data_IF_465829091658
#
_entry.id   IF_465829091658
#
_cell.length_a   1.000
_cell.length_b   1.000
_cell.length_c   1.000
_cell.angle_alpha   90.00
_cell.angle_beta   90.00
_cell.angle_gamma   90.00
#
_symmetry.space_group_name_H-M   'P 1'
#
loop_
_entity.id
_entity.type
_entity.pdbx_description
1 polymer ?
#
# COMPACT_ATOMS: atom_id res chain seq x y z
N UNK A 1 8.69 20.44 25.85
CA UNK A 1 9.59 20.03 27.03
C UNK A 1 8.74 19.09 27.99
N UNK A 2 9.60 18.24 28.69
CA UNK A 2 8.95 17.01 29.63
C UNK A 2 8.75 16.04 28.58
N UNK A 3 9.44 15.37 28.86
CA UNK A 3 10.29 14.67 29.82
C UNK A 3 9.83 13.87 30.74
N UNK A 4 9.88 12.41 30.47
CA UNK A 4 9.40 11.03 31.86
C UNK A 4 10.44 11.58 32.73
N UNK A 5 9.89 12.02 33.67
CA UNK A 5 10.45 12.23 34.39
C UNK A 5 9.38 11.66 36.26
N UNK A 6 9.95 10.78 36.56
CA UNK A 6 8.69 10.33 38.18
C UNK A 6 10.10 11.19 39.13
N UNK A 7 9.56 11.79 40.14
CA UNK A 7 10.00 12.40 41.14
C UNK A 7 11.23 11.59 41.84
N UNK A 8 11.85 11.56 42.07
CA UNK A 8 13.51 11.11 43.09
C UNK A 8 13.46 10.95 44.46
N UNK A 9 13.10 10.03 44.97
CA UNK A 9 13.91 9.49 46.47
C UNK A 9 14.86 8.40 46.27
N UNK A 10 15.75 8.67 47.25
CA UNK A 10 17.09 7.88 47.01
C UNK A 10 16.98 6.29 46.97
N UNK A 11 18.10 5.83 46.31
CA UNK A 11 19.13 4.56 46.16
C UNK A 11 18.05 3.57 44.88
N UNK A 12 19.72 3.22 44.08
CA UNK A 12 19.74 1.65 43.58
C UNK A 12 19.29 2.38 41.97
N UNK A 13 20.11 1.86 40.96
CA UNK A 13 19.61 2.18 39.64
C UNK A 13 19.04 0.19 39.47
N UNK A 14 17.44 -0.16 38.94
CA UNK A 14 17.43 -1.11 38.07
C UNK A 14 16.30 -0.79 37.17
N UNK A 15 16.35 -0.98 36.22
CA UNK A 15 15.32 -0.43 35.16
C UNK A 15 14.10 -1.37 34.68
N UNK A 16 12.69 -0.40 33.93
CA UNK A 16 12.01 -0.53 33.10
C UNK A 16 10.33 -0.44 33.52
N UNK A 17 10.00 0.56 33.07
CA UNK A 17 8.62 0.86 33.18
C UNK A 17 7.63 0.57 31.83
N UNK A 18 7.00 -0.49 31.81
CA UNK A 18 5.93 -0.95 30.40
C UNK A 18 4.79 0.77 30.52
N UNK A 19 5.11 1.16 29.15
CA UNK A 19 4.38 1.65 28.56
C UNK A 19 3.62 0.96 27.69
N UNK A 20 1.96 1.54 27.24
CA UNK A 20 1.12 0.23 26.31
C UNK A 20 -0.07 1.64 25.21
N UNK A 21 0.27 1.52 24.28
CA UNK A 21 -0.98 1.93 23.31
C UNK A 21 -1.98 1.15 22.76
N UNK A 22 -2.74 2.21 22.80
CA UNK A 22 -4.45 1.61 22.23
C UNK A 22 -4.91 1.95 20.92
N UNK A 23 -5.25 1.23 20.00
CA UNK A 23 -5.76 1.46 18.79
C UNK A 23 -7.33 1.23 18.34
N UNK A 24 -8.18 2.05 17.74
CA UNK A 24 -9.15 1.52 17.73
C UNK A 24 -9.32 1.48 15.81
N UNK A 25 -9.67 0.55 15.08
CA UNK A 25 -10.05 0.96 13.72
C UNK A 25 -11.83 0.74 13.54
N UNK A 26 -12.12 1.71 12.78
CA UNK A 26 -13.19 1.83 12.47
C UNK A 26 -13.66 1.75 10.81
N UNK A 27 -14.50 0.22 10.42
CA UNK A 27 -14.46 0.28 9.19
C UNK A 27 -16.33 0.07 8.57
N UNK A 28 -16.26 0.58 7.69
CA UNK A 28 -18.36 0.61 7.29
C UNK A 28 -18.28 -0.37 6.00
N UNK A 29 -19.36 -1.17 6.77
CA UNK A 29 -19.85 -2.13 5.36
C UNK A 29 -21.45 -2.00 5.87
N UNK A 30 -22.42 -2.03 4.73
CA UNK A 30 -23.31 -1.93 4.92
C UNK A 30 -24.48 -1.91 5.60
N UNK A 31 -24.32 -0.02 5.46
CA UNK A 31 -24.54 1.24 6.24
C UNK A 31 -24.86 0.76 8.01
N UNK A 32 -24.22 0.12 8.21
CA UNK A 32 -24.00 0.20 9.72
C UNK A 32 -22.42 0.23 10.16
N UNK A 33 -22.17 0.76 11.60
CA UNK A 33 -21.01 1.38 12.20
C UNK A 33 -20.58 -0.15 12.64
N UNK A 34 -19.35 -0.57 12.41
CA UNK A 34 -18.26 -1.73 13.16
C UNK A 34 -17.24 -0.95 13.87
N UNK A 35 -16.99 -1.22 15.26
CA UNK A 35 -15.81 -0.91 15.78
C UNK A 35 -15.00 -2.12 16.12
N UNK A 36 -13.56 -2.39 15.79
CA UNK A 36 -12.75 -3.64 16.12
C UNK A 36 -11.55 -3.09 17.34
N UNK A 37 -10.99 -3.38 18.46
CA UNK A 37 -9.94 -3.08 18.97
C UNK A 37 -8.86 -3.81 18.45
N UNK A 38 -7.87 -3.59 18.45
CA UNK A 38 -6.33 -3.76 18.28
C UNK A 38 -5.56 -3.67 19.02
N UNK A 39 -4.82 -3.95 20.02
CA UNK A 39 -3.83 -3.88 20.97
C UNK A 39 -2.83 -4.53 20.93
N UNK A 40 -1.32 -3.73 21.06
CA UNK A 40 -0.01 -4.26 21.08
C UNK A 40 0.87 -4.02 21.92
N UNK A 41 1.59 -5.08 22.70
CA UNK A 41 2.04 -4.92 23.67
C UNK A 41 3.45 -4.83 23.77
N UNK A 42 4.29 -4.42 24.36
CA UNK A 42 6.26 -4.46 24.38
C UNK A 42 6.03 -4.32 25.85
N UNK A 43 6.42 -5.56 25.94
CA UNK A 43 7.57 -5.97 27.12
C UNK A 43 8.89 -6.74 26.98
N UNK A 44 10.33 -6.34 27.18
CA UNK A 44 11.44 -6.44 28.07
C UNK A 44 11.75 -7.33 26.52
N UNK A 45 12.07 -6.39 25.21
CA UNK A 45 12.46 -6.82 23.98
C UNK A 45 12.18 -8.09 23.07
N UNK A 46 11.03 -8.66 23.57
CA UNK A 46 10.28 -9.52 22.87
C UNK A 46 8.99 -9.07 22.44
N UNK A 47 8.27 -9.15 21.29
CA UNK A 47 7.29 -8.66 20.37
C UNK A 47 6.78 -10.28 20.16
N UNK A 48 5.62 -10.24 20.49
CA UNK A 48 4.46 -11.11 19.93
C UNK A 48 3.15 -10.69 19.75
N UNK A 49 2.62 -11.04 18.57
CA UNK A 49 1.69 -10.35 17.80
C UNK A 49 0.18 -11.79 18.30
N UNK A 50 -0.76 -11.23 18.78
CA UNK A 50 -2.71 -12.10 19.16
C UNK A 50 -3.15 -11.96 17.62
N UNK A 51 -3.11 -12.38 16.96
CA UNK A 51 -4.23 -12.63 16.25
C UNK A 51 -5.71 -13.62 16.42
N UNK A 52 -6.42 -13.19 16.73
CA UNK A 52 -7.73 -13.71 16.82
C UNK A 52 -8.25 -14.15 15.32
N UNK A 53 -8.00 -15.88 15.41
CA UNK A 53 -9.08 -15.94 14.14
C UNK A 53 -10.75 -16.16 14.91
N UNK A 54 -11.25 -14.99 14.23
CA UNK A 54 -12.61 -14.98 14.19
C UNK A 54 -12.97 -16.14 12.88
N UNK A 55 -14.00 -17.36 13.03
CA UNK A 55 -14.47 -18.03 11.93
C UNK A 55 -15.98 -16.96 11.74
N UNK A 56 -15.88 -16.60 11.31
CA UNK A 56 -17.65 -15.81 11.04
C UNK A 56 -18.34 -16.71 10.21
N UNK A 57 -19.20 -17.04 10.93
CA UNK A 57 -20.01 -18.13 9.90
C UNK A 57 -21.20 -16.58 9.14
N UNK A 58 -21.40 -16.62 7.95
CA UNK A 58 -21.93 -15.67 7.56
C UNK A 58 -23.61 -16.38 6.95
N UNK A 59 -24.84 -15.71 7.29
CA UNK A 59 -25.60 -16.18 7.09
C UNK A 59 -26.70 -15.06 6.07
N UNK A 60 -27.11 -15.34 4.50
CA UNK A 60 -27.62 -14.39 4.15
C UNK A 60 -29.24 -13.79 4.77
N UNK A 61 -29.48 -12.29 4.08
CA UNK A 61 -30.48 -11.76 4.35
C UNK A 61 -31.86 -12.80 4.54
N UNK A 62 -32.79 -13.09 5.44
CA UNK A 62 -34.19 -14.09 4.90
C UNK A 62 -33.63 -15.51 5.35
N UNK A 63 -32.55 -15.68 5.97
CA UNK A 63 -32.13 -17.30 6.29
C UNK A 63 -33.25 -17.32 7.66
N UNK A 64 -33.85 -18.46 7.83
CA UNK A 64 -34.74 -19.66 8.49
C UNK A 64 -33.67 -19.13 10.07
N UNK A 65 -32.40 -19.31 9.81
CA UNK A 65 -31.11 -19.04 11.57
C UNK A 65 -31.33 -18.00 11.70
N UNK A 66 -32.29 -17.30 11.46
CA UNK A 66 -32.46 -15.73 12.75
C UNK A 66 -33.21 -15.98 13.69
N UNK A 67 -33.15 -16.95 14.63
CA UNK A 67 -33.97 -16.73 15.56
C UNK A 67 -33.33 -15.47 16.54
N UNK A 68 -34.23 -14.71 17.64
CA UNK A 68 -33.25 -13.60 18.16
C UNK A 68 -32.47 -13.87 19.61
N UNK A 69 -31.43 -13.91 19.23
CA UNK A 69 -30.70 -13.54 20.35
C UNK A 69 -30.51 -12.48 21.44
N UNK A 70 -31.76 -12.98 22.35
CA UNK A 70 -32.03 -11.93 23.21
C UNK A 70 -30.65 -11.97 24.19
N UNK A 71 -29.70 -11.43 24.45
CA UNK A 71 -28.37 -11.35 24.91
C UNK A 71 -29.32 -10.68 26.60
N UNK A 72 -28.58 -11.85 27.52
CA UNK A 72 -29.05 -11.38 29.00
C UNK A 72 -27.73 -10.82 29.48
N UNK A 73 -27.53 -9.52 30.11
CA UNK A 73 -26.61 -8.40 30.96
C UNK A 73 -26.36 -9.52 32.00
N UNK A 74 -25.22 -10.05 32.35
CA UNK A 74 -24.95 -10.43 33.97
C UNK A 74 -24.03 -9.92 34.90
N UNK A 75 -24.71 -9.47 35.68
CA UNK A 75 -23.96 -8.57 36.82
C UNK A 75 -22.84 -9.09 37.60
N UNK A 76 -21.59 -9.13 38.06
CA UNK A 76 -20.57 -9.71 38.05
C UNK A 76 -20.87 -9.79 39.56
N UNK A 77 -20.48 -10.78 40.69
CA UNK A 77 -20.86 -10.89 41.88
C UNK A 77 -19.94 -10.43 43.06
N UNK A 78 -19.36 -9.21 42.40
CA UNK A 78 -18.33 -8.54 42.90
C UNK A 78 -17.63 -7.45 42.63
N UNK A 79 -18.43 -6.36 42.10
CA UNK A 79 -18.08 -4.69 41.49
C UNK A 79 -16.77 -4.31 42.28
N UNK A 80 -15.82 -3.99 41.50
CA UNK A 80 -14.44 -3.16 41.72
C UNK A 80 -14.67 -2.07 41.12
N UNK A 81 -14.61 -0.98 42.03
CA UNK A 81 -14.09 0.69 40.92
C UNK A 81 -13.10 0.45 40.13
N UNK A 82 -13.58 0.97 39.02
CA UNK A 82 -12.56 0.97 38.14
C UNK A 82 -12.39 2.25 37.92
N UNK A 83 -10.88 2.90 38.36
CA UNK A 83 -10.87 4.96 38.11
C UNK A 83 -11.12 5.16 37.20
N UNK A 84 -12.12 6.02 36.52
CA UNK A 84 -11.76 6.55 35.22
C UNK A 84 -13.10 6.37 34.16
N UNK A 85 -13.61 5.17 34.37
CA UNK A 85 -15.05 4.38 33.92
C UNK A 85 -16.09 5.41 33.70
N UNK A 86 -16.56 5.74 32.36
CA UNK A 86 -17.12 6.52 31.63
C UNK A 86 -16.27 8.11 31.89
N UNK A 87 -14.88 8.69 32.21
CA UNK A 87 -13.97 9.77 31.59
C UNK A 87 -13.78 9.82 30.57
N UNK A 88 -12.89 10.51 30.12
CA UNK A 88 -12.17 11.13 29.19
C UNK A 88 -10.64 10.07 29.07
N UNK A 89 -10.42 9.81 30.60
CA UNK A 89 -9.58 9.22 30.65
C UNK A 89 -9.78 7.85 31.16
N UNK A 90 -9.28 6.47 31.43
CA UNK A 90 -9.33 5.36 31.86
C UNK A 90 -7.69 4.79 32.11
N UNK A 91 -7.75 5.12 33.17
CA UNK A 91 -5.71 4.57 33.75
C UNK A 91 -6.14 3.17 34.70
N UNK A 92 -5.69 1.90 33.88
CA UNK A 92 -5.26 0.48 34.40
C UNK A 92 -4.05 -0.13 34.47
N UNK A 93 -4.13 -0.18 36.01
CA UNK A 93 -2.66 -0.67 36.88
C UNK A 93 -2.60 -1.91 37.44
N UNK A 94 -1.84 -2.76 36.48
CA UNK A 94 -1.61 -3.95 37.53
C UNK A 94 -0.15 -4.57 37.60
N UNK A 95 0.42 -5.24 38.32
CA UNK A 95 1.94 -5.93 38.68
C UNK A 95 1.78 -7.60 37.78
N UNK A 96 0.85 -7.87 37.52
CA UNK A 96 0.33 -8.96 37.03
C UNK A 96 -0.22 -9.07 35.35
N UNK A 97 1.26 -9.14 34.23
CA UNK A 97 0.86 -8.82 32.88
C UNK A 97 -0.37 -9.33 32.29
N UNK A 98 -1.26 -11.25 32.78
CA UNK A 98 -1.76 -11.57 32.72
C UNK A 98 -3.42 -11.10 33.09
N UNK A 99 -3.47 -10.58 34.30
CA UNK A 99 -4.67 -9.54 34.83
C UNK A 99 -4.83 -8.73 34.02
N UNK A 100 -3.79 -7.92 33.67
CA UNK A 100 -3.73 -6.83 33.20
C UNK A 100 -4.55 -6.93 31.62
N UNK A 101 -3.96 -7.96 30.88
CA UNK A 101 -4.56 -8.50 29.51
C UNK A 101 -5.99 -9.22 29.70
N UNK A 102 -6.26 -9.56 30.69
CA UNK A 102 -7.25 -10.31 30.97
C UNK A 102 -8.70 -9.25 31.57
N UNK A 103 -8.33 -7.98 32.13
CA UNK A 103 -9.02 -6.57 32.32
C UNK A 103 -9.47 -6.55 30.54
N UNK A 104 -7.76 -5.70 30.61
CA UNK A 104 -8.60 -4.87 28.83
C UNK A 104 -8.89 -5.67 27.92
N UNK A 105 -8.85 -7.10 27.57
CA UNK A 105 -10.36 -7.61 26.72
C UNK A 105 -11.25 -7.55 27.05
N UNK A 106 -11.54 -6.74 28.14
CA UNK A 106 -13.04 -6.52 28.79
C UNK A 106 -13.05 -4.66 28.55
N UNK A 107 -12.59 -3.96 28.15
CA UNK A 107 -12.86 -2.68 27.94
C UNK A 107 -13.51 -2.59 26.83
N UNK A 108 -14.06 -1.50 26.91
CA UNK A 108 -15.14 -1.04 25.68
C UNK A 108 -15.06 0.25 25.40
N UNK A 109 -14.62 1.14 24.25
CA UNK A 109 -14.75 2.40 24.08
C UNK A 109 -15.90 2.93 23.79
N UNK A 110 -16.55 4.21 23.74
CA UNK A 110 -17.85 4.84 23.09
C UNK A 110 -17.51 6.51 23.23
N UNK A 111 -17.48 6.82 21.67
CA UNK A 111 -17.58 8.47 21.71
C UNK A 111 -18.78 8.81 21.37
N UNK A 112 -19.55 10.16 21.36
CA UNK A 112 -20.58 10.51 21.45
C UNK A 112 -20.88 11.63 20.15
N UNK A 113 -19.56 11.92 19.77
CA UNK A 113 -19.44 13.52 18.93
C UNK A 113 -18.66 12.98 17.56
N UNK A 114 -19.26 13.34 16.42
CA UNK A 114 -18.38 13.13 15.17
C UNK A 114 -18.41 14.04 14.43
N UNK A 115 -17.58 15.15 13.86
CA UNK A 115 -17.21 16.46 13.16
C UNK A 115 -16.85 16.40 11.94
N UNK A 116 -17.64 16.18 10.99
CA UNK A 116 -16.88 16.17 9.50
C UNK A 116 -15.85 17.39 9.15
N UNK A 117 -16.17 18.95 9.09
CA UNK A 117 -15.50 19.95 8.91
C UNK A 117 -14.16 20.45 9.86
N UNK A 118 -13.65 19.91 10.59
CA UNK A 118 -12.72 19.90 11.47
C UNK A 118 -12.27 18.39 11.54
N UNK A 119 -10.99 18.24 10.41
CA UNK A 119 -10.23 17.09 10.95
C UNK A 119 -9.67 16.65 12.01
N UNK A 120 -10.37 16.04 12.99
CA UNK A 120 -9.82 15.69 14.16
C UNK A 120 -8.98 14.85 14.57
N UNK A 121 -7.68 15.10 13.21
CA UNK A 121 -6.64 14.65 13.58
C UNK A 121 -6.03 14.66 15.02
N UNK A 122 -6.42 14.39 15.93
CA UNK A 122 -5.54 14.04 17.24
C UNK A 122 -4.29 13.98 16.98
N UNK A 123 -3.07 14.93 17.02
CA UNK A 123 -1.85 14.81 17.12
C UNK A 123 -1.52 13.89 17.48
N UNK A 124 -0.71 12.49 17.82
CA UNK A 124 -0.46 11.18 18.00
C UNK A 124 1.05 11.50 17.77
N UNK A 125 1.96 11.81 18.16
CA UNK A 125 3.04 12.27 17.23
C UNK A 125 3.73 10.70 18.02
N UNK A 126 3.89 9.72 17.48
CA UNK A 126 4.30 8.36 17.63
C UNK A 126 5.51 8.15 16.81
N UNK A 127 6.80 7.89 16.87
CA UNK A 127 7.99 7.44 16.69
C UNK A 127 7.96 5.89 16.56
N UNK A 128 7.38 5.01 15.27
CA UNK A 128 7.87 4.09 14.98
C UNK A 128 9.00 3.68 14.41
N UNK A 129 9.25 2.60 15.77
CA UNK A 129 10.20 1.57 15.42
C UNK A 129 10.40 0.52 14.21
N UNK A 130 10.04 0.76 12.99
CA UNK A 130 9.50 0.53 11.82
C UNK A 130 10.86 -0.63 11.69
N UNK A 131 10.54 -1.99 12.14
CA UNK A 131 11.44 -3.38 11.69
C UNK A 131 11.01 -3.44 10.12
N UNK A 132 11.70 -3.12 9.35
CA UNK A 132 11.38 -3.93 8.03
C UNK A 132 11.74 -5.01 7.94
N UNK A 133 10.74 -5.95 7.53
CA UNK A 133 10.68 -7.09 7.23
C UNK A 133 10.37 -7.52 5.56
N UNK A 134 11.46 -8.30 5.16
CA UNK A 134 11.59 -8.54 3.74
C UNK A 134 10.52 -9.38 3.62
N UNK A 135 9.48 -10.09 4.22
CA UNK A 135 8.16 -10.72 3.59
C UNK A 135 7.38 -10.21 3.54
N UNK A 136 7.11 -8.72 3.68
CA UNK A 136 5.91 -7.92 3.13
C UNK A 136 6.50 -7.37 1.82
N UNK A 137 6.69 -7.75 0.71
CA UNK A 137 6.93 -7.09 -0.30
C UNK A 137 7.79 -8.21 -1.02
N UNK A 138 7.41 -8.01 -2.60
CA UNK A 138 7.78 -9.08 -3.95
C UNK A 138 7.71 -8.18 -4.49
N UNK A 139 9.06 -8.34 -5.45
CA UNK A 139 9.63 -7.53 -6.45
C UNK A 139 8.63 -8.01 -7.81
N UNK A 140 7.82 -7.22 -8.66
CA UNK A 140 7.31 -7.52 -10.03
C UNK A 140 7.83 -6.99 -10.94
N UNK A 141 8.32 -7.56 -12.15
CA UNK A 141 9.01 -7.26 -13.46
C UNK A 141 8.07 -7.98 -14.57
N UNK A 142 8.49 -6.88 -15.50
CA UNK A 142 7.92 -8.10 -16.98
C UNK A 142 8.88 -7.74 -17.91
N UNK A 143 9.13 -8.71 -18.51
CA UNK A 143 10.20 -8.79 -19.47
C UNK A 143 9.91 -9.15 -21.13
N UNK A 144 10.28 -8.68 -22.18
CA UNK A 144 10.17 -8.55 -23.59
C UNK A 144 11.18 -8.35 -24.22
N UNK A 145 11.86 -9.16 -25.06
CA UNK A 145 13.01 -9.33 -26.11
C UNK A 145 14.71 -8.37 -24.84
N UNK A 146 14.44 -8.69 -23.91
CA UNK A 146 15.11 -7.54 -23.10
C UNK A 146 15.90 -8.44 -21.80
N UNK A 147 15.95 -10.26 -22.31
CA UNK A 147 16.96 -10.89 -21.22
C UNK A 147 18.28 -10.33 -20.44
N UNK A 148 19.16 -9.85 -21.32
CA UNK A 148 20.23 -9.70 -21.03
C UNK A 148 20.30 -8.16 -20.13
N UNK A 149 18.87 -7.55 -20.09
CA UNK A 149 18.71 -6.60 -19.14
C UNK A 149 18.03 -7.16 -18.02
N UNK A 150 17.13 -7.91 -17.96
CA UNK A 150 16.35 -8.47 -16.78
C UNK A 150 17.59 -9.23 -16.17
N UNK A 151 18.62 -10.02 -16.71
CA UNK A 151 19.61 -10.58 -15.78
C UNK A 151 20.17 -9.96 -15.22
N UNK A 152 20.74 -8.56 -15.77
CA UNK A 152 21.80 -7.38 -14.93
C UNK A 152 20.06 -6.84 -13.96
N UNK A 153 19.18 -6.79 -14.12
CA UNK A 153 18.31 -6.36 -13.04
C UNK A 153 18.68 -7.48 -11.94
N UNK A 154 18.04 -8.45 -12.01
CA UNK A 154 18.05 -9.75 -11.12
C UNK A 154 19.43 -9.94 -10.30
N UNK A 155 20.27 -9.63 -11.39
CA UNK A 155 21.82 -9.87 -10.32
C UNK A 155 21.99 -8.40 -9.07
N UNK A 156 21.97 -7.59 -9.44
CA UNK A 156 21.30 -6.11 -8.97
C UNK A 156 20.84 -6.58 -7.67
N UNK A 157 19.50 -7.22 -8.19
CA UNK A 157 18.79 -7.11 -6.81
C UNK A 157 19.23 -7.82 -5.65
N UNK A 158 19.89 -8.96 -6.46
CA UNK A 158 20.16 -10.32 -5.03
C UNK A 158 21.24 -9.29 -4.44
N UNK A 159 22.33 -8.40 -5.55
CA UNK A 159 23.60 -7.91 -4.48
C UNK A 159 22.77 -7.26 -3.29
N UNK A 160 21.26 -6.66 -3.36
CA UNK A 160 20.93 -5.58 -2.37
C UNK A 160 19.96 -6.74 -1.49
N UNK A 161 19.18 -7.28 -1.66
CA UNK A 161 18.36 -8.00 -1.56
C UNK A 161 18.43 -9.68 -1.96
N UNK A 162 18.71 -10.00 -0.92
CA UNK A 162 19.65 -11.62 -1.07
C UNK A 162 18.45 -12.47 -1.38
N UNK A 163 17.79 -12.60 -0.36
CA UNK A 163 15.85 -13.66 -0.84
C UNK A 163 14.77 -12.61 -0.77
N UNK A 164 14.75 -11.97 -1.30
CA UNK A 164 13.87 -11.41 -1.66
C UNK A 164 12.79 -11.73 -2.52
N UNK A 165 11.38 -12.37 -2.28
CA UNK A 165 10.82 -12.99 -3.62
C UNK A 165 10.62 -11.82 -5.05
N UNK A 166 11.38 -12.26 -6.17
CA UNK A 166 11.27 -12.11 -7.49
C UNK A 166 10.00 -12.46 -8.41
N UNK A 167 8.97 -12.04 -8.88
CA UNK A 167 8.21 -12.67 -9.85
C UNK A 167 8.41 -11.83 -11.62
N UNK A 168 8.61 -12.62 -12.20
CA UNK A 168 8.75 -12.30 -13.83
C UNK A 168 7.96 -12.77 -14.35
N UNK A 169 7.20 -12.04 -14.99
CA UNK A 169 6.28 -12.24 -16.23
C UNK A 169 6.95 -11.86 -17.76
N UNK A 170 6.08 -13.20 -18.48
CA UNK A 170 7.42 -12.59 -20.05
C UNK A 170 7.16 -13.46 -20.94
N UNK A 171 6.78 -12.60 -21.67
CA UNK A 171 5.90 -12.76 -23.61
C UNK A 171 6.67 -12.40 -24.61
N UNK A 172 8.54 -13.40 -24.07
CA UNK A 172 9.07 -13.42 -25.53
C UNK A 172 8.31 -14.67 -26.06
N UNK A 173 8.70 -14.56 -27.60
CA UNK A 173 8.52 -15.51 -28.44
C UNK A 173 9.19 -16.82 -28.24
N UNK A 174 10.67 -16.78 -27.78
CA UNK A 174 11.33 -17.51 -27.72
C UNK A 174 11.87 -17.60 -25.90
N UNK A 175 11.14 -18.01 -24.94
CA UNK A 175 11.27 -17.38 -23.81
C UNK A 175 12.63 -18.75 -23.29
N UNK A 176 13.82 -17.58 -22.20
CA UNK A 176 14.54 -18.17 -21.51
C UNK A 176 14.16 -18.64 -20.26
N UNK A 177 14.90 -19.97 -19.82
CA UNK A 177 14.39 -20.46 -18.50
C UNK A 177 15.47 -19.76 -17.62
N UNK A 178 14.70 -18.45 -16.55
CA UNK A 178 14.88 -18.32 -15.65
C UNK A 178 15.67 -19.11 -14.72
N UNK A 179 16.64 -19.04 -13.96
CA UNK A 179 16.77 -19.87 -12.70
C UNK A 179 17.45 -18.73 -12.10
N UNK A 180 17.34 -19.23 -10.57
CA UNK A 180 17.58 -18.48 -9.62
C UNK A 180 16.33 -18.60 -8.01
N UNK A 181 17.44 -18.46 -6.53
CA UNK A 181 16.77 -18.55 -5.82
C UNK A 181 15.30 -17.38 -5.31
N UNK A 182 14.23 -17.92 -5.08
CA UNK A 182 12.94 -17.30 -4.88
C UNK A 182 12.76 -16.82 -6.03
N UNK A 183 13.13 -16.47 -7.41
CA UNK A 183 12.57 -16.42 -8.64
C UNK A 183 11.27 -17.06 -9.00
N UNK A 184 10.27 -16.81 -9.35
CA UNK A 184 9.13 -17.03 -10.07
C UNK A 184 8.82 -16.70 -11.15
N UNK A 185 9.05 -17.71 -12.56
CA UNK A 185 9.22 -17.41 -13.72
C UNK A 185 7.88 -17.64 -14.50
N UNK A 186 7.10 -16.70 -15.09
CA UNK A 186 5.90 -17.10 -15.46
C UNK A 186 5.59 -16.94 -17.10
N UNK A 187 6.03 -17.85 -17.85
CA UNK A 187 5.96 -17.28 -19.32
C UNK A 187 4.57 -17.24 -19.72
N UNK A 188 4.06 -15.88 -20.54
CA UNK A 188 3.03 -15.83 -21.34
C UNK A 188 2.92 -16.53 -22.75
N UNK A 189 1.38 -15.92 -23.62
CA UNK A 189 1.90 -16.13 -25.04
C UNK A 189 2.18 -14.85 -25.27
N UNK A 190 3.20 -15.33 -26.77
CA UNK A 190 4.82 -13.96 -26.84
C UNK A 190 3.33 -12.68 -27.10
N UNK A 191 4.21 -11.95 -26.87
CA UNK A 191 3.82 -10.17 -27.52
C UNK A 191 2.61 -9.54 -26.84
N UNK A 192 1.39 -10.36 -25.45
CA UNK A 192 0.79 -9.79 -25.17
C UNK A 192 0.70 -8.28 -24.36
N UNK A 193 1.97 -7.87 -24.24
CA UNK A 193 2.06 -6.40 -24.22
C UNK A 193 2.23 -6.15 -22.28
N UNK A 194 2.70 -4.83 -22.73
CA UNK A 194 2.86 -4.41 -21.00
C UNK A 194 1.77 -4.40 -19.93
N UNK A 195 0.27 -4.22 -20.07
CA UNK A 195 -0.74 -4.41 -19.24
C UNK A 195 -1.05 -5.89 -18.66
N UNK A 196 -1.00 -6.74 -19.88
CA UNK A 196 -1.16 -7.92 -19.52
C UNK A 196 -0.47 -8.55 -18.45
N UNK A 197 1.26 -8.31 -19.06
CA UNK A 197 2.26 -9.03 -17.93
C UNK A 197 2.16 -8.53 -16.71
N UNK A 198 1.71 -7.03 -16.28
CA UNK A 198 1.71 -6.81 -14.94
C UNK A 198 0.32 -7.58 -14.50
N UNK A 199 -0.99 -7.36 -14.88
CA UNK A 199 -1.64 -8.24 -14.51
C UNK A 199 -0.84 -9.73 -13.73
N UNK A 200 -0.52 -10.61 -15.23
CA UNK A 200 0.14 -11.78 -14.66
C UNK A 200 1.15 -11.83 -13.39
N UNK A 201 1.77 -10.66 -13.58
CA UNK A 201 3.12 -10.49 -12.30
C UNK A 201 2.29 -10.27 -11.22
N UNK A 202 1.23 -9.39 -10.71
CA UNK A 202 0.80 -8.77 -9.62
C UNK A 202 -0.31 -9.87 -9.22
N UNK A 203 -0.59 -10.46 -10.13
CA UNK A 203 -1.85 -11.46 -9.88
C UNK A 203 -1.11 -12.91 -8.90
N UNK A 204 0.12 -13.13 -9.03
CA UNK A 204 0.96 -13.83 -8.60
C UNK A 204 2.15 -12.85 -6.92
N UNK A 205 1.10 -12.31 -6.86
CA UNK A 205 2.21 -11.54 -5.59
C UNK A 205 1.36 -12.02 -4.03
N UNK A 206 1.56 -12.67 -3.36
CA UNK A 206 0.59 -12.92 -2.10
C UNK A 206 1.15 -11.82 -1.25
N UNK A 207 2.19 -11.16 -1.24
CA UNK A 207 2.64 -10.06 0.00
C UNK A 207 1.84 -8.91 0.14
N UNK A 208 1.76 -8.07 1.37
CA UNK A 208 1.17 -7.26 1.41
C UNK A 208 1.24 -5.88 0.69
N UNK A 209 2.74 -5.78 0.21
CA UNK A 209 3.17 -4.84 -1.22
C UNK A 209 3.83 -5.60 -1.49
N UNK A 210 3.83 -4.48 -3.31
CA UNK A 210 4.86 -4.93 -4.18
C UNK A 210 5.16 -4.12 -4.99
N UNK A 211 6.55 -3.89 -4.88
CA UNK A 211 7.23 -3.29 -5.67
C UNK A 211 7.28 -3.80 -7.40
N UNK A 212 7.01 -2.55 -8.36
CA UNK A 212 6.93 -2.54 -9.75
C UNK A 212 8.09 -2.12 -10.19
N UNK A 213 8.88 -2.42 -11.28
CA UNK A 213 10.27 -2.43 -11.53
C UNK A 213 10.00 -2.74 -13.24
N UNK A 214 10.67 -1.92 -13.79
CA UNK A 214 11.08 -2.36 -15.26
C UNK A 214 12.16 -3.24 -15.43
N UNK A 215 12.61 -4.13 -16.23
CA UNK A 215 13.47 -5.06 -16.92
C UNK A 215 15.09 -4.36 -16.72
N UNK A 216 15.03 -3.40 -17.01
CA UNK A 216 16.29 -2.50 -17.79
C UNK A 216 16.53 -1.58 -16.55
N UNK A 217 15.88 -1.93 -15.11
CA UNK A 217 16.06 -0.82 -14.16
C UNK A 217 17.58 -1.73 -13.39
N UNK A 218 18.33 -1.00 -12.63
CA UNK A 218 19.30 -1.27 -11.83
C UNK A 218 19.17 -0.73 -10.05
N UNK A 219 19.19 -1.90 -9.28
CA UNK A 219 19.63 -1.36 -8.06
C UNK A 219 21.01 -0.70 -7.71
N UNK A 220 20.77 0.07 -6.73
CA UNK A 220 21.77 0.48 -6.11
C UNK A 220 21.88 1.06 -4.69
N UNK A 221 22.77 1.41 -4.11
CA UNK A 221 22.79 1.99 -2.81
C UNK A 221 21.60 2.74 -2.33
N UNK A 222 21.02 3.46 -2.98
CA UNK A 222 19.82 4.42 -2.97
C UNK A 222 18.59 3.80 -3.51
N UNK A 223 18.91 2.71 -3.11
CA UNK A 223 17.25 2.06 -4.29
C UNK A 223 17.04 0.92 -2.39
N UNK A 224 16.41 1.85 -1.66
CA UNK A 224 15.98 1.79 -0.52
C UNK A 224 14.34 1.25 -0.36
N UNK A 225 14.32 -0.08 -0.79
CA UNK A 225 12.66 -0.55 -0.24
C UNK A 225 11.77 -0.03 0.86
N UNK A 226 12.62 -0.34 2.17
CA UNK A 226 12.47 -0.25 3.51
C UNK A 226 11.59 1.28 3.40
N UNK A 227 12.34 1.83 2.83
CA UNK A 227 12.24 3.63 3.58
C UNK A 227 10.91 4.03 2.10
N UNK A 228 10.09 3.31 1.73
CA UNK A 228 9.57 3.00 0.81
C UNK A 228 8.07 2.80 1.62
N UNK A 229 8.46 1.16 2.27
CA UNK A 229 7.58 0.50 3.14
C UNK A 229 7.20 1.95 4.45
N UNK A 230 8.39 2.02 5.10
CA UNK A 230 7.71 3.02 5.75
C UNK A 230 7.21 4.25 5.67
N UNK A 231 6.91 4.67 4.55
CA UNK A 231 5.49 5.59 4.23
C UNK A 231 4.39 5.10 4.76
N UNK A 232 4.34 4.00 3.61
CA UNK A 232 2.86 3.07 3.59
C UNK A 232 2.81 2.82 4.55
N UNK A 233 3.25 2.58 5.44
CA UNK A 233 2.79 1.80 7.36
C UNK A 233 2.56 2.78 7.83
N UNK A 234 3.31 4.39 7.86
CA UNK A 234 3.08 5.62 8.69
C UNK A 234 1.52 5.96 7.87
N UNK A 235 1.40 5.94 7.14
CA UNK A 235 -0.14 6.60 6.03
C UNK A 235 -0.74 5.13 5.64
N UNK A 236 -2.08 4.54 6.62
CA UNK A 236 -2.31 3.62 6.05
C UNK A 236 -3.45 3.84 4.33
N UNK A 237 -3.61 4.42 4.46
CA UNK A 237 -4.80 5.28 3.29
C UNK A 237 -3.64 4.81 2.23
N UNK A 238 -2.33 5.25 1.84
CA UNK A 238 -1.82 5.25 0.53
C UNK A 238 -1.92 3.76 0.21
N UNK A 239 -1.87 3.79 -1.19
CA UNK A 239 -1.87 2.93 -1.83
C UNK A 239 -0.67 2.08 -2.93
N UNK A 240 -0.48 3.44 -2.95
CA UNK A 240 1.06 3.79 -3.98
C UNK A 240 1.99 4.95 -3.42
N UNK A 241 2.95 4.22 -3.62
CA UNK A 241 4.60 5.50 -3.33
C UNK A 241 5.29 5.08 -4.68
N UNK A 242 5.21 6.62 -5.11
CA UNK A 242 6.73 6.11 -6.31
C UNK A 242 8.05 7.10 -6.06
N UNK A 243 9.12 6.13 -6.32
CA UNK A 243 10.54 7.18 -5.94
C UNK A 243 10.86 7.68 -7.59
N UNK A 244 12.45 7.76 -7.27
CA UNK A 244 13.24 8.81 -8.66
C UNK A 244 13.56 7.38 -9.39
N UNK A 245 13.95 7.85 -10.90
CA UNK A 245 14.41 7.28 -11.97
C UNK A 245 15.81 7.99 -12.48
N UNK A 246 16.94 7.75 -11.94
CA UNK A 246 18.13 8.47 -12.19
C UNK A 246 18.34 9.76 -11.26
N UNK A 247 17.83 9.41 -10.35
CA UNK A 247 17.43 10.70 -9.30
C UNK A 247 15.80 11.70 -9.56
N UNK A 248 15.44 11.58 -10.85
CA UNK A 248 14.50 12.36 -11.64
C UNK A 248 13.38 11.90 -10.69
N UNK A 249 12.34 12.59 -10.51
CA UNK A 249 11.22 12.51 -9.97
C UNK A 249 9.86 12.65 -11.20
N UNK A 250 9.16 11.60 -11.45
CA UNK A 250 8.46 11.42 -12.73
C UNK A 250 7.10 11.40 -12.20
N UNK A 251 6.58 12.23 -11.96
CA UNK A 251 4.97 12.29 -11.21
C UNK A 251 4.25 13.49 -11.85
N UNK A 252 2.65 13.28 -11.89
CA UNK A 252 1.62 14.21 -12.82
C UNK A 252 0.52 13.90 -11.49
N UNK A 253 -0.53 15.27 -12.20
CA UNK A 253 -1.26 15.59 -11.49
C UNK A 253 -2.69 15.48 -12.59
N UNK A 254 -3.85 14.59 -12.19
CA UNK A 254 -4.78 14.56 -12.74
C UNK A 254 -5.92 15.44 -12.75
N UNK A 255 -6.25 16.12 -13.17
CA UNK A 255 -7.15 16.97 -12.92
C UNK A 255 -8.72 16.99 -14.58
N UNK A 256 -9.61 16.26 -13.61
CA UNK A 256 -10.87 15.96 -14.01
C UNK A 256 -12.01 17.61 -14.21
N UNK A 257 -12.36 17.67 -15.58
CA UNK A 257 -13.18 18.78 -15.87
C UNK A 257 -14.34 18.36 -16.04
N UNK A 258 -15.79 18.65 -15.41
CA UNK A 258 -17.07 17.85 -15.72
C UNK A 258 -17.23 18.50 -17.18
N UNK A 259 -17.83 17.67 -17.77
CA UNK A 259 -18.48 17.71 -19.41
C UNK A 259 -20.17 17.36 -19.19
N UNK A 260 -20.44 17.35 -20.80
CA UNK A 260 -22.08 17.30 -20.76
C UNK A 260 -22.50 15.74 -20.82
N UNK A 261 -23.18 15.51 -20.25
CA UNK A 261 -23.44 13.91 -20.09
C UNK A 261 -23.98 13.71 -21.16
N UNK A 262 -23.57 13.44 -22.52
CA UNK A 262 -23.82 13.00 -23.40
C UNK A 262 -22.34 12.67 -23.93
N UNK A 263 -21.72 13.63 -23.48
CA UNK A 263 -20.10 13.63 -24.66
C UNK A 263 -19.10 13.31 -23.49
N UNK A 264 -18.86 13.38 -22.06
CA UNK A 264 -18.33 13.02 -21.15
C UNK A 264 -17.15 14.00 -20.60
N UNK A 265 -16.19 13.68 -19.51
CA UNK A 265 -15.26 15.18 -19.09
C UNK A 265 -14.52 14.83 -19.95
N UNK A 266 -13.29 16.13 -18.87
CA UNK A 266 -12.02 16.38 -20.35
C UNK A 266 -11.23 15.83 -18.59
N UNK A 267 -10.20 14.87 -18.93
CA UNK A 267 -8.77 14.98 -18.20
C UNK A 267 -7.61 16.04 -18.42
N UNK A 268 -6.88 16.63 -17.38
CA UNK A 268 -5.86 17.29 -17.58
C UNK A 268 -4.89 16.39 -17.05
N UNK A 269 -3.70 15.79 -17.50
CA UNK A 269 -2.48 16.12 -16.97
C UNK A 269 -1.13 17.02 -17.09
N UNK A 270 -1.29 16.99 -15.55
CA UNK A 270 -0.26 18.19 -15.70
C UNK A 270 1.19 17.60 -15.12
N UNK A 271 2.24 17.55 -15.74
CA UNK A 271 3.83 17.43 -15.08
C UNK A 271 4.19 18.21 -13.82
N UNK A 272 4.78 17.89 -12.88
CA UNK A 272 5.73 18.87 -12.29
C UNK A 272 4.59 19.17 -11.08
N UNK A 273 3.24 18.81 -11.03
CA UNK A 273 2.41 19.75 -10.18
C UNK A 273 2.85 19.22 -8.46
N UNK A 274 3.42 19.46 -7.64
CA UNK A 274 3.19 18.79 -6.43
C UNK A 274 1.97 19.38 -5.90
N UNK A 275 1.42 18.27 -5.15
CA UNK A 275 0.09 18.76 -4.00
C UNK A 275 0.88 18.78 -2.71
N UNK A 276 0.16 18.51 -1.59
CA UNK A 276 0.03 18.39 -0.56
C UNK A 276 1.52 17.45 -0.13
N UNK A 277 2.21 17.98 0.64
CA UNK A 277 3.45 16.86 1.71
C UNK A 277 2.81 16.00 2.09
N UNK A 278 3.01 14.45 2.40
CA UNK A 278 2.53 13.26 2.94
C UNK A 278 3.17 13.82 4.34
N UNK A 279 2.03 14.03 5.49
CA UNK A 279 2.26 14.05 6.64
C UNK A 279 3.58 13.45 7.83
N UNK A 280 4.38 13.99 8.20
CA UNK A 280 5.39 13.47 8.54
C UNK A 280 7.04 13.35 7.47
N UNK A 281 6.33 13.50 6.25
CA UNK A 281 7.34 13.00 5.38
C UNK A 281 7.21 14.23 4.07
N UNK A 282 8.24 15.25 4.24
CA UNK A 282 8.40 16.41 3.83
C UNK A 282 9.31 16.24 2.32
N UNK A 283 9.99 15.16 2.22
CA UNK A 283 10.08 15.02 1.17
C UNK A 283 9.61 13.91 -0.30
N UNK A 284 7.77 14.08 0.33
CA UNK A 284 7.38 12.76 -0.29
C UNK A 284 5.70 13.74 -0.45
N UNK A 285 5.19 13.91 -1.91
CA UNK A 285 4.12 14.44 -2.02
C UNK A 285 3.10 14.01 -3.01
N UNK A 286 1.41 14.23 -2.21
CA UNK A 286 0.67 13.36 -3.22
C UNK A 286 0.56 14.15 -4.48
N UNK A 287 0.32 12.73 -5.57
CA UNK A 287 0.39 12.87 -7.12
C UNK A 287 -0.94 11.71 -7.41
N UNK A 288 -1.39 12.11 -8.70
CA UNK A 288 -2.15 11.16 -9.36
C UNK A 288 -1.72 10.05 -10.19
N UNK A 289 -0.25 10.07 -10.38
CA UNK A 289 0.52 9.05 -10.69
C UNK A 289 2.06 9.39 -11.12
N UNK A 290 2.59 7.88 -10.92
CA UNK A 290 3.74 8.16 -10.65
C UNK A 290 4.41 6.92 -11.49
N UNK A 291 6.18 7.02 -12.03
CA UNK A 291 6.70 6.08 -12.55
C UNK A 291 6.92 4.71 -12.38
N UNK A 292 7.16 4.53 -12.85
CA UNK A 292 7.10 2.80 -13.07
C UNK A 292 8.74 1.93 -12.56
N UNK A 293 8.43 2.92 -11.13
CA UNK A 293 9.57 2.66 -9.68
C UNK A 293 8.59 2.64 -8.84
N UNK A 294 7.52 1.94 -8.36
CA UNK A 294 6.51 2.30 -7.37
C UNK A 294 6.58 0.64 -6.53
N UNK A 295 6.11 1.52 -4.92
CA UNK A 295 5.57 0.03 -4.36
C UNK A 295 4.29 0.94 -3.97
N UNK A 296 3.41 -0.65 -4.35
CA UNK A 296 2.03 -0.05 -4.15
C UNK A 296 1.52 -1.76 -3.04
N UNK A 297 0.16 -1.36 -2.32
CA UNK A 297 -0.80 -2.01 -2.11
C UNK A 297 -1.21 -2.90 -2.75
N UNK A 298 -0.78 -4.71 -2.84
CA UNK A 298 -1.29 -5.73 -3.40
C UNK A 298 -2.64 -5.92 -4.21
N UNK A 299 -3.62 -5.46 -3.34
CA UNK A 299 -5.27 -5.41 -3.31
C UNK A 299 -5.76 -4.26 -4.01
N UNK A 300 -4.81 -3.27 -3.50
CA UNK A 300 -5.50 -1.97 -4.02
C UNK A 300 -5.13 -2.03 -5.62
N UNK A 301 -3.77 -2.61 -6.18
CA UNK A 301 -4.02 -2.68 -7.50
C UNK A 301 -4.94 -3.41 -8.18
N UNK A 302 -4.72 -4.48 -7.59
CA UNK A 302 -6.03 -5.84 -8.16
C UNK A 302 -6.66 -5.59 -8.17
N UNK A 303 -7.63 -4.83 -7.64
CA UNK A 303 -9.45 -4.15 -7.39
C UNK A 303 -9.28 -2.78 -8.80
N UNK A 304 -7.98 -2.10 -8.98
CA UNK A 304 -8.36 -1.34 -10.38
C UNK A 304 -7.92 -2.14 -11.56
N UNK A 305 -6.61 -2.89 -10.99
CA UNK A 305 -6.72 -3.64 -12.71
C UNK A 305 -5.33 -2.90 -13.63
N UNK A 306 -4.82 -3.52 -14.68
CA UNK A 306 -4.38 -3.03 -15.84
C UNK A 306 -5.11 -3.38 -17.40
N UNK A 307 -5.47 -2.86 -17.98
CA UNK A 307 -6.45 -3.10 -18.98
C UNK A 307 -5.80 -3.66 -20.24
N UNK A 308 -5.71 -5.14 -20.15
CA UNK A 308 -4.39 -5.65 -21.47
C UNK A 308 -5.21 -5.15 -22.57
N UNK A 309 -6.04 -4.62 -23.52
CA UNK A 309 -6.65 -3.87 -23.99
C UNK A 309 -5.12 -3.24 -24.73
N UNK A 310 -4.59 -2.32 -23.79
CA UNK A 310 -3.47 -1.43 -23.98
C UNK A 310 -2.20 -2.29 -24.01
N UNK A 311 -1.80 -2.60 -25.41
CA UNK A 311 -0.52 -3.40 -25.18
C UNK A 311 0.77 -2.69 -25.12
N UNK A 312 0.80 -1.83 -25.66
CA UNK A 312 1.76 -0.79 -25.81
C UNK A 312 1.86 0.78 -25.62
N UNK A 313 0.70 0.94 -25.25
CA UNK A 313 0.67 2.44 -24.79
C UNK A 313 -0.43 2.51 -23.40
N UNK A 314 0.36 3.13 -22.89
CA UNK A 314 -0.28 3.00 -21.09
C UNK A 314 0.41 3.45 -20.15
N UNK A 315 0.93 4.37 -20.20
CA UNK A 315 1.86 5.18 -19.38
C UNK A 315 1.00 5.34 -17.86
N UNK A 316 -0.14 6.70 -18.16
CA UNK A 316 -0.90 7.14 -17.31
C UNK A 316 -2.57 6.48 -16.87
N UNK A 317 -2.76 5.61 -17.94
CA UNK A 317 -3.64 4.99 -17.96
C UNK A 317 -4.17 4.22 -16.93
N UNK A 318 -3.28 3.28 -15.93
CA UNK A 318 -3.66 2.34 -15.06
C UNK A 318 -4.75 3.64 -13.89
N UNK A 319 -3.24 5.17 -14.13
CA UNK A 319 -3.73 5.90 -12.66
C UNK A 319 -5.01 6.71 -12.74
N UNK A 320 -5.43 6.87 -14.40
CA UNK A 320 -6.80 7.10 -14.76
C UNK A 320 -7.70 6.10 -14.54
N UNK A 321 -7.95 5.07 -14.67
CA UNK A 321 -8.49 3.73 -14.17
C UNK A 321 -9.02 3.70 -12.33
N UNK A 322 -7.67 4.40 -11.57
CA UNK A 322 -7.44 4.19 -10.36
C UNK A 322 -8.12 5.52 -9.47
N UNK A 323 -8.42 6.34 -10.53
CA UNK A 323 -9.00 7.75 -9.94
C UNK A 323 -10.27 7.87 -9.05
N UNK A 324 -10.22 8.42 -8.08
CA UNK A 324 -11.06 7.87 -6.97
C UNK A 324 -10.69 7.01 -6.11
N UNK A 325 -10.03 5.81 -6.67
CA UNK A 325 -9.78 4.63 -5.59
C UNK A 325 -8.68 4.24 -5.01
N UNK A 326 -7.52 4.96 -5.86
CA UNK A 326 -5.89 5.15 -5.54
C UNK A 326 -5.30 6.52 -5.13
N UNK A 327 -5.09 6.26 -3.55
CA UNK A 327 -3.81 7.10 -3.15
C UNK A 327 -2.52 7.23 -3.68
N UNK A 328 -2.21 8.19 -4.33
CA UNK A 328 -0.87 8.11 -4.72
C UNK A 328 -0.04 9.21 -4.21
N UNK A 329 1.16 8.59 -3.67
CA UNK A 329 2.47 9.15 -3.68
C UNK A 329 3.76 9.45 -4.23
N UNK A 330 4.56 10.43 -4.35
CA UNK A 330 6.04 10.00 -4.37
C UNK A 330 7.01 11.06 -4.06
N UNK A 331 8.15 10.20 -3.38
CA UNK A 331 9.30 10.75 -2.55
C UNK A 331 10.57 10.19 -3.50
N UNK A 332 11.33 11.69 -3.09
CA UNK A 332 12.80 11.90 -3.82
C UNK A 332 13.48 11.12 -3.37
N UNK A 333 13.75 10.96 -2.25
CA UNK A 333 14.46 10.20 -1.30
C UNK A 333 14.91 8.44 -1.71
N UNK A 334 14.54 7.72 -2.39
CA UNK A 334 14.18 6.38 -3.20
C UNK A 334 14.47 6.50 -4.53
N UNK A 335 15.79 6.30 -5.25
CA UNK A 335 16.03 6.42 -6.41
C UNK A 335 16.59 5.14 -6.95
N UNK A 336 16.21 4.40 -7.96
CA UNK A 336 16.53 3.41 -8.61
C UNK A 336 17.68 3.76 -9.84
N UNK A 337 18.74 3.39 -10.78
CA UNK A 337 18.96 3.69 -11.67
C UNK A 337 18.58 3.06 -12.81
N UNK A 338 19.10 2.84 -14.18
CA UNK A 338 18.84 2.62 -15.33
C UNK A 338 19.52 1.81 -16.00
N UNK A 339 19.32 1.12 -16.98
CA UNK A 339 20.63 0.44 -17.64
C UNK A 339 21.01 1.49 -19.27
N UNK A 340 21.72 1.37 -20.23
CA UNK A 340 21.57 1.97 -20.92
C UNK A 340 20.27 1.32 -22.31
N UNK A 341 19.84 1.97 -23.05
CA UNK A 341 18.46 1.95 -23.85
C UNK A 341 19.17 0.46 -24.50
N UNK A 342 18.20 -0.75 -24.61
CA UNK A 342 19.19 -2.06 -25.33
C UNK A 342 18.14 -1.62 -26.82
N UNK A 343 19.19 -1.78 -27.76
CA UNK A 343 19.11 -1.37 -29.40
C UNK A 343 18.66 -2.63 -30.16
N UNK A 344 18.07 -4.15 -29.33
CA UNK A 344 17.88 -4.85 -30.45
C UNK A 344 16.74 -4.38 -31.70
N UNK A 345 17.25 -4.85 -32.90
CA UNK A 345 16.11 -4.11 -33.96
C UNK A 345 14.85 -5.16 -33.83
N UNK A 346 15.01 -6.26 -33.06
CA UNK A 346 13.77 -6.97 -33.31
C UNK A 346 12.78 -6.15 -31.71
N UNK A 347 13.73 -5.61 -30.84
CA UNK A 347 12.59 -4.84 -30.10
C UNK A 347 12.08 -3.34 -30.20
N UNK A 348 13.05 -3.00 -31.25
CA UNK A 348 12.25 -1.27 -32.09
C UNK A 348 11.26 -1.55 -32.70
N UNK A 349 11.21 -2.83 -32.91
CA UNK A 349 9.22 -3.01 -33.94
C UNK A 349 8.11 -3.01 -33.04
N UNK A 350 8.75 -3.07 -31.75
CA UNK A 350 7.44 -3.33 -30.55
C UNK A 350 7.19 -1.88 -29.55
N UNK A 351 8.39 -1.14 -29.63
CA UNK A 351 8.60 -0.05 -28.35
C UNK A 351 7.65 1.08 -29.06
N UNK A 352 7.53 1.64 -29.92
CA UNK A 352 6.61 2.49 -30.42
C UNK A 352 5.06 2.06 -30.71
N UNK A 353 4.33 2.72 -30.51
CA UNK A 353 2.83 2.72 -30.48
C UNK A 353 2.68 3.00 -31.88
N UNK A 354 1.57 1.91 -32.68
CA UNK A 354 0.94 2.63 -34.30
C UNK A 354 0.52 3.89 -34.09
N UNK A 355 -0.42 4.18 -35.07
CA UNK A 355 -1.54 5.32 -35.21
C UNK A 355 -2.85 4.84 -34.63
N UNK A 356 -3.13 3.60 -34.52
CA UNK A 356 -4.46 2.90 -34.67
C UNK A 356 -4.26 2.71 -32.91
N UNK A 357 -3.31 2.07 -32.87
CA UNK A 357 -3.14 1.77 -31.04
C UNK A 357 -3.53 2.91 -30.28
N UNK A 358 -2.83 4.46 -30.70
CA UNK A 358 -3.05 5.79 -30.46
C UNK A 358 -4.88 6.03 -30.57
N UNK A 359 -5.61 5.64 -31.69
CA UNK A 359 -6.72 5.81 -31.77
C UNK A 359 -7.58 5.10 -30.83
N UNK A 360 -7.68 3.56 -31.21
CA UNK A 360 -8.18 2.88 -30.33
C UNK A 360 -8.29 3.07 -28.98
N UNK A 361 -6.88 3.74 -28.27
CA UNK A 361 -6.91 4.31 -27.07
C UNK A 361 -7.78 5.25 -26.67
N UNK A 362 -8.01 6.88 -27.13
CA UNK A 362 -8.84 7.40 -27.13
C UNK A 362 -10.15 6.88 -27.31
N UNK A 363 -10.79 5.97 -27.89
CA UNK A 363 -11.67 5.28 -27.53
C UNK A 363 -12.57 4.93 -27.08
N UNK A 364 -11.26 3.83 -26.49
CA UNK A 364 -10.97 3.15 -24.88
C UNK A 364 -11.64 4.11 -24.20
N UNK A 365 -10.81 5.43 -23.92
CA UNK A 365 -10.73 5.82 -22.91
C UNK A 365 -12.68 6.91 -22.84
N UNK A 366 -12.98 7.34 -23.87
CA UNK A 366 -14.12 7.52 -24.18
C UNK A 366 -15.15 6.66 -23.66
N UNK A 367 -15.48 4.76 -24.00
CA UNK A 367 -16.40 4.54 -23.52
C UNK A 367 -16.51 3.65 -21.98
N UNK A 368 -14.60 3.87 -21.74
CA UNK A 368 -14.58 3.02 -20.36
C UNK A 368 -14.39 3.94 -19.07
N UNK A 369 -14.53 5.38 -19.41
CA UNK A 369 -13.94 5.99 -18.78
C UNK A 369 -15.00 7.49 -18.43
N UNK A 370 -15.92 7.65 -19.73
CA UNK A 370 -16.49 8.20 -20.11
C UNK A 370 -15.87 10.33 -20.34
N UNK A 371 -14.80 9.74 -20.99
CA UNK A 371 -13.99 10.65 -21.97
C UNK A 371 -13.92 11.61 -22.96
N UNK A 372 -14.17 12.46 -23.08
CA UNK A 372 -14.52 13.34 -24.01
C UNK A 372 -12.93 13.61 -24.78
N UNK A 373 -11.95 14.15 -23.73
CA UNK A 373 -10.84 14.14 -24.05
C UNK A 373 -9.83 14.14 -23.44
N UNK A 374 -8.09 13.87 -23.37
CA UNK A 374 -7.30 13.91 -22.39
C UNK A 374 -6.08 14.85 -23.05
N UNK A 375 -5.61 15.66 -21.93
CA UNK A 375 -4.77 17.00 -22.20
C UNK A 375 -4.06 16.87 -21.36
N UNK A 376 -2.74 17.10 -22.35
CA UNK A 376 -0.89 16.59 -21.85
C UNK A 376 -0.28 18.19 -21.00
N UNK A 377 0.00 18.75 -20.40
CA UNK A 377 0.83 19.72 -20.17
C UNK A 377 1.48 19.59 -19.14
#
# INVERSE_FOLDING_TARGET
MRSCVEPQIEGDYQWSSACLLLWTGVFYTDDEFKQVPFIQVTSGGHKSFLQKTLQLLFALPNSPLQYPIQGYTVQPLSSSVIPGFGEKELIIKSRSLELLNDVLVKVSYTSTVYHINTGDLGLHSQIFFLVYNNSQVTIATKTFLRYEQLKVLLDSIRKFYSTIKVIVADDNFEPEHITGENIQHYIMPPAQGWFAGRNLAVSQVTTKYFLWVDDDFLFTEKTKIEKLVEVMEAVPELDVVGGSVKENQFYFSLIYEEGEETEGGCLYRKSNKKLHSVPGYPQCFLASGVVNFFLARTDAVQRVGFDPKLQRIAHSEFFMDGLGYLLVATCGDVSIDHQHVARSARYRKFRNPRKDDSEFKLQLHFFKNHLKCIKYG
#
